data_IF_552873418851
#
_entry.id   IF_552873418851
#
_cell.length_a   1.000
_cell.length_b   1.000
_cell.length_c   1.000
_cell.angle_alpha   90.00
_cell.angle_beta   90.00
_cell.angle_gamma   90.00
#
_symmetry.space_group_name_H-M   'P 1'
#
loop_
_entity.id
_entity.type
_entity.pdbx_description
1 polymer ?
#
# COMPACT_ATOMS: atom_id res chain seq x y z
N UNK A 1 -0.48 -16.01 19.42
CA UNK A 1 1.22 -16.02 18.39
C UNK A 1 0.64 -14.14 18.68
N UNK A 2 1.54 -13.50 18.21
CA UNK A 2 2.04 -12.22 17.94
C UNK A 2 1.67 -12.10 16.16
N UNK A 3 0.69 -11.55 15.76
CA UNK A 3 -0.10 -11.39 14.49
C UNK A 3 1.21 -10.46 13.83
N UNK A 4 1.38 -10.50 12.67
CA UNK A 4 2.76 -9.46 12.31
C UNK A 4 2.03 -9.19 11.20
N UNK A 5 1.90 -7.40 11.15
CA UNK A 5 0.97 -6.48 9.87
C UNK A 5 1.88 -6.73 8.89
N UNK A 6 2.42 -7.56 8.50
CA UNK A 6 3.16 -7.74 7.31
C UNK A 6 3.76 -9.01 7.27
N UNK A 7 4.02 -9.71 5.73
CA UNK A 7 4.92 -11.04 5.60
C UNK A 7 5.72 -10.64 4.45
N UNK A 8 6.59 -12.08 4.14
CA UNK A 8 7.82 -11.82 3.27
C UNK A 8 6.95 -11.39 2.11
N UNK A 9 7.77 -10.76 1.60
CA UNK A 9 7.21 -10.36 0.36
C UNK A 9 6.51 -8.88 0.19
N UNK A 10 6.44 -8.24 1.09
CA UNK A 10 4.96 -7.05 1.47
C UNK A 10 6.40 -5.97 1.31
N UNK A 11 6.24 -4.70 0.83
CA UNK A 11 6.95 -3.31 0.89
C UNK A 11 6.55 -2.94 2.11
N UNK A 12 7.82 -2.84 3.00
CA UNK A 12 7.52 -2.11 4.11
C UNK A 12 8.68 -1.43 4.29
N UNK A 13 8.10 0.00 5.07
CA UNK A 13 8.90 1.57 5.62
C UNK A 13 9.13 0.91 7.03
N UNK A 14 10.80 1.19 7.33
CA UNK A 14 10.96 1.65 8.26
C UNK A 14 10.63 3.18 9.33
N UNK A 15 9.94 3.13 9.99
CA UNK A 15 9.92 4.47 11.06
C UNK A 15 10.59 5.51 11.06
N UNK A 16 11.70 4.55 11.68
CA UNK A 16 13.06 5.48 12.22
C UNK A 16 13.89 5.71 11.46
N UNK A 17 14.15 5.40 10.16
CA UNK A 17 15.03 6.28 9.16
C UNK A 17 14.07 6.40 7.58
N UNK A 18 13.50 5.80 7.97
CA UNK A 18 12.48 6.27 6.16
C UNK A 18 13.19 5.24 5.07
N UNK A 19 13.94 4.12 5.46
CA UNK A 19 14.15 3.23 4.42
C UNK A 19 12.89 2.17 3.90
N UNK A 20 12.73 1.87 2.78
CA UNK A 20 11.68 1.70 2.01
C UNK A 20 12.39 0.54 1.89
N UNK A 21 11.68 -0.97 1.98
CA UNK A 21 12.04 -1.65 1.08
C UNK A 21 11.25 -3.14 1.06
N UNK A 22 11.25 -4.56 0.22
CA UNK A 22 10.49 -5.74 0.19
C UNK A 22 11.25 -6.22 1.24
N UNK A 23 10.17 -6.64 2.02
CA UNK A 23 10.61 -8.22 3.34
C UNK A 23 11.43 -9.11 2.63
N UNK A 24 12.69 -9.33 3.14
CA UNK A 24 13.00 -11.02 2.43
C UNK A 24 12.83 -11.78 3.32
N UNK A 25 12.89 -11.35 5.20
CA UNK A 25 13.36 -12.88 5.75
C UNK A 25 12.50 -11.82 7.12
N UNK A 26 12.19 -12.84 8.19
CA UNK A 26 12.48 -12.62 9.76
C UNK A 26 13.30 -13.58 10.15
N UNK A 27 13.70 -13.00 11.36
CA UNK A 27 14.71 -13.79 12.03
C UNK A 27 15.16 -13.57 13.55
N UNK A 28 15.12 -14.50 14.78
CA UNK A 28 15.09 -13.87 15.89
C UNK A 28 16.82 -14.23 16.88
N UNK A 29 17.23 -13.52 16.37
CA UNK A 29 18.65 -13.03 17.43
C UNK A 29 17.87 -13.99 18.92
N UNK A 30 19.29 -14.98 19.44
CA UNK A 30 18.97 -15.49 20.39
C UNK A 30 19.38 -14.22 21.93
N UNK A 31 19.76 -12.99 21.74
CA UNK A 31 19.75 -11.56 22.70
C UNK A 31 18.96 -10.73 22.13
N UNK A 32 18.42 -10.87 21.07
CA UNK A 32 17.74 -9.70 20.88
C UNK A 32 16.26 -10.50 20.46
N UNK A 33 15.16 -8.70 20.13
CA UNK A 33 13.84 -8.84 19.71
C UNK A 33 14.08 -9.22 18.40
N UNK A 34 12.41 -9.82 17.75
CA UNK A 34 12.71 -10.26 16.02
C UNK A 34 13.21 -9.51 15.31
N UNK A 35 14.07 -9.20 14.23
CA UNK A 35 14.62 -8.82 13.35
C UNK A 35 13.82 -9.31 11.49
N UNK A 36 13.70 -7.71 11.74
CA UNK A 36 13.09 -7.85 10.06
C UNK A 36 14.11 -7.29 9.10
N UNK A 37 14.61 -8.55 7.92
CA UNK A 37 15.38 -7.82 6.58
C UNK A 37 14.43 -7.70 5.14
N UNK A 38 14.94 -6.52 4.94
CA UNK A 38 14.32 -5.96 3.65
C UNK A 38 15.51 -5.81 2.57
N UNK A 39 15.50 -5.67 1.52
CA UNK A 39 15.79 -5.51 0.29
C UNK A 39 14.92 -4.10 -0.33
N UNK A 40 15.88 -3.18 -0.34
CA UNK A 40 15.69 -1.91 -1.12
C UNK A 40 15.95 -1.81 -2.37
N UNK A 41 15.07 -0.96 -2.90
CA UNK A 41 15.02 -0.69 -4.65
C UNK A 41 16.37 -0.80 -5.37
N UNK A 42 17.42 -0.07 -4.52
CA UNK A 42 19.06 0.41 -4.82
C UNK A 42 19.64 -1.47 -4.65
N UNK A 43 19.19 -2.64 -4.20
CA UNK A 43 19.45 -4.15 -4.42
C UNK A 43 19.98 -3.87 -3.03
N UNK A 44 20.39 -2.83 -1.89
CA UNK A 44 21.21 -3.27 -0.46
C UNK A 44 19.97 -3.75 0.34
N UNK A 45 20.66 -4.44 1.13
CA UNK A 45 19.95 -5.18 2.26
C UNK A 45 20.32 -4.30 3.78
N UNK A 46 18.86 -4.12 4.22
CA UNK A 46 18.61 -3.41 5.30
C UNK A 46 18.14 -4.41 6.27
N UNK A 47 18.55 -4.05 7.92
CA UNK A 47 17.91 -4.70 8.90
C UNK A 47 17.43 -4.08 10.33
N UNK A 48 16.41 -4.28 10.57
CA UNK A 48 15.98 -3.43 12.11
C UNK A 48 15.38 -4.44 12.61
N UNK A 49 14.63 -4.01 14.01
CA UNK A 49 14.07 -4.96 15.00
C UNK A 49 12.19 -4.63 14.32
N UNK A 50 11.75 -5.51 14.25
CA UNK A 50 10.15 -5.80 13.69
C UNK A 50 9.20 -4.76 13.90
N UNK A 51 9.69 -4.49 15.18
CA UNK A 51 8.61 -3.13 16.05
C UNK A 51 8.54 -2.06 14.79
N UNK A 52 9.77 -1.71 14.65
CA UNK A 52 9.98 -0.38 13.76
C UNK A 52 9.78 -0.40 12.03
N UNK A 53 9.31 -1.70 11.79
CA UNK A 53 8.71 -1.77 10.09
C UNK A 53 7.23 -1.53 10.79
N UNK A 54 6.53 -0.91 9.20
CA UNK A 54 5.47 -0.78 8.11
C UNK A 54 5.22 -0.76 7.43
N UNK A 55 3.97 -1.67 7.19
CA UNK A 55 3.08 -2.04 6.07
C UNK A 55 3.57 -0.68 4.86
N UNK A 56 3.93 -0.65 3.94
CA UNK A 56 3.46 -0.03 2.90
C UNK A 56 2.28 -0.40 2.29
N UNK A 57 0.84 0.14 2.90
CA UNK A 57 -0.49 0.08 1.62
C UNK A 57 0.33 0.94 1.18
N UNK A 58 -0.20 0.17 -0.11
CA UNK A 58 -0.28 0.99 -1.59
C UNK A 58 -1.54 1.36 -1.39
N UNK A 59 -1.50 2.78 -1.01
CA UNK A 59 -3.42 3.14 -1.19
C UNK A 59 -2.65 3.02 -2.71
N UNK A 60 -3.99 2.12 -2.97
CA UNK A 60 -4.79 2.36 -4.20
C UNK A 60 -5.71 3.37 -4.10
N UNK A 61 -4.96 4.32 -5.02
CA UNK A 61 -5.65 5.61 -5.15
C UNK A 61 -7.17 5.76 -6.21
N UNK A 62 -7.56 4.73 -6.35
CA UNK A 62 -8.71 4.10 -6.55
C UNK A 62 -9.78 4.43 -5.60
N UNK A 63 -9.75 5.07 -4.08
CA UNK A 63 -10.60 5.45 -3.24
C UNK A 63 -10.99 7.04 -3.06
N UNK A 64 -9.83 7.48 -3.32
CA UNK A 64 -9.77 8.72 -4.01
C UNK A 64 -10.12 9.38 -5.19
N UNK A 65 -9.59 9.02 -6.43
CA UNK A 65 -10.00 8.79 -7.49
C UNK A 65 -11.58 8.69 -8.13
N UNK A 66 -11.87 7.55 -7.48
CA UNK A 66 -13.58 7.27 -7.43
C UNK A 66 -14.59 7.92 -6.92
N UNK A 67 -13.84 8.76 -5.84
CA UNK A 67 -14.73 9.45 -4.66
C UNK A 67 -14.73 11.08 -6.18
N UNK A 68 -13.78 11.46 -6.24
CA UNK A 68 -13.59 12.59 -6.57
C UNK A 68 -14.30 12.32 -8.71
N UNK A 69 -14.19 11.45 -9.20
CA UNK A 69 -15.17 10.74 -10.26
C UNK A 69 -16.68 10.65 -10.06
N UNK A 70 -17.14 10.36 -8.78
CA UNK A 70 -18.54 9.89 -8.53
C UNK A 70 -19.00 11.51 -8.07
N UNK A 71 -18.00 12.37 -7.55
CA UNK A 71 -18.70 14.20 -7.38
C UNK A 71 -18.68 14.71 -8.49
N UNK A 72 -17.82 14.60 -9.52
CA UNK A 72 -18.06 15.47 -10.96
C UNK A 72 -19.39 14.91 -11.58
N UNK A 73 -19.69 13.39 -11.80
CA UNK A 73 -20.45 12.94 -12.39
C UNK A 73 -22.27 13.67 -11.74
N UNK A 74 -22.06 13.50 -10.27
CA UNK A 74 -23.21 14.25 -9.53
C UNK A 74 -23.53 15.74 -9.64
N UNK A 75 -22.06 16.38 -10.14
CA UNK A 75 -22.19 17.59 -10.67
C UNK A 75 -22.78 18.15 -11.93
N UNK A 76 -22.37 17.19 -12.80
CA UNK A 76 -22.86 17.47 -13.92
C UNK A 76 -24.38 16.35 -14.37
N UNK A 77 -25.33 16.79 -14.44
CA UNK A 77 -26.97 16.68 -14.39
C UNK A 77 -26.65 16.52 -15.56
N UNK A 78 -26.03 15.94 -16.80
CA UNK A 78 -27.12 16.02 -18.40
C UNK A 78 -28.00 15.25 -17.57
N UNK A 79 -29.47 15.66 -18.27
CA UNK A 79 -30.56 14.98 -18.52
C UNK A 79 -30.39 13.90 -19.22
N UNK A 80 -29.60 12.52 -19.49
CA UNK A 80 -30.22 11.55 -19.90
C UNK A 80 -31.52 11.56 -20.78
N UNK A 81 -31.65 12.24 -21.79
CA UNK A 81 -32.83 12.46 -22.68
C UNK A 81 -32.10 12.74 -24.01
N UNK A 82 -31.75 12.38 -24.82
CA UNK A 82 -31.67 13.09 -26.58
C UNK A 82 -31.09 11.40 -26.94
N UNK A 83 -32.03 10.37 -26.84
CA UNK A 83 -32.41 9.32 -28.24
C UNK A 83 -33.24 9.56 -29.12
N UNK A 84 -34.05 10.90 -29.77
CA UNK A 84 -34.75 10.77 -30.48
C UNK A 84 -34.56 9.80 -31.74
N UNK A 85 -35.20 8.79 -31.42
CA UNK A 85 -36.71 8.23 -32.71
C UNK A 85 -36.21 8.75 -33.57
N UNK A 86 -35.71 8.18 -34.55
CA UNK A 86 -35.97 8.24 -35.89
C UNK A 86 -35.19 6.72 -36.53
N UNK A 87 -36.26 6.13 -36.35
CA UNK A 87 -36.26 4.94 -37.27
C UNK A 87 -37.61 3.85 -36.94
N UNK A 88 -38.48 4.45 -38.29
CA UNK A 88 -39.67 3.89 -38.86
C UNK A 88 -39.86 4.87 -39.78
#
# INVERSE_FOLDING_TARGET
MLERKFNIGDRIRCVKTGVIGKCIKFYIPTACEEQTMVLTDDGRRYHAPTRLWEKVLAVSIENDVTAIRNRLLKSVSVPTVFLQRFGG
#
